data_IF_520330529187
#
_entry.id   IF_520330529187
#
_cell.length_a   1.000
_cell.length_b   1.000
_cell.length_c   1.000
_cell.angle_alpha   90.00
_cell.angle_beta   90.00
_cell.angle_gamma   90.00
#
_symmetry.space_group_name_H-M   'P 1'
#
loop_
_entity.id
_entity.type
_entity.pdbx_description
1 polymer ?
#
# COMPACT_ATOMS: atom_id res chain seq x y z
N UNK A 1 5.90 -18.60 12.15
CA UNK A 1 6.28 -18.35 10.28
C UNK A 1 6.01 -19.57 9.51
N UNK A 2 4.56 -19.39 8.84
CA UNK A 2 4.34 -20.45 8.17
C UNK A 2 4.68 -20.84 6.91
N UNK A 3 5.10 -22.04 6.82
CA UNK A 3 5.78 -22.32 5.36
C UNK A 3 5.05 -22.18 4.24
N UNK A 4 4.20 -21.01 4.26
CA UNK A 4 3.00 -21.28 2.86
C UNK A 4 3.41 -20.05 1.98
N UNK A 5 4.25 -19.60 2.84
CA UNK A 5 4.91 -17.85 2.04
C UNK A 5 5.90 -18.47 0.99
N UNK A 6 6.22 -19.49 0.65
CA UNK A 6 6.94 -19.69 -0.51
C UNK A 6 6.59 -20.05 -1.90
N UNK A 7 5.04 -20.50 -1.95
CA UNK A 7 4.86 -21.34 -3.07
C UNK A 7 3.98 -20.51 -4.10
N UNK A 8 3.78 -19.00 -3.68
CA UNK A 8 3.09 -18.17 -4.73
C UNK A 8 4.45 -17.16 -5.78
N UNK A 9 4.31 -17.40 -6.97
CA UNK A 9 5.03 -15.97 -7.37
C UNK A 9 4.36 -15.19 -6.85
N UNK A 10 5.50 -14.65 -6.08
CA UNK A 10 5.68 -12.89 -5.42
C UNK A 10 4.64 -12.32 -6.51
N UNK A 11 3.62 -11.77 -6.35
CA UNK A 11 3.27 -10.54 -7.79
C UNK A 11 4.61 -9.29 -7.43
N UNK A 12 5.26 -9.84 -8.08
CA UNK A 12 6.36 -8.84 -8.11
C UNK A 12 6.35 -7.33 -8.50
N UNK A 13 6.16 -6.62 -7.91
CA UNK A 13 6.12 -5.24 -8.06
C UNK A 13 6.86 -5.01 -9.19
N UNK A 14 7.22 -5.80 -10.13
CA UNK A 14 7.87 -5.75 -11.49
C UNK A 14 7.24 -5.08 -12.60
N UNK A 15 5.95 -5.08 -12.18
CA UNK A 15 5.44 -4.77 -13.46
C UNK A 15 4.86 -2.78 -13.15
N UNK A 16 5.52 -2.64 -11.66
CA UNK A 16 4.69 -1.64 -10.68
C UNK A 16 6.15 -0.12 -11.58
N UNK A 17 6.87 -0.52 -12.02
CA UNK A 17 7.97 0.22 -12.41
C UNK A 17 9.07 0.57 -13.31
N UNK A 18 8.18 0.05 -14.39
CA UNK A 18 9.40 0.01 -15.64
C UNK A 18 9.82 0.87 -16.29
N UNK A 19 9.22 2.27 -16.10
CA UNK A 19 9.37 3.58 -16.73
C UNK A 19 10.27 4.73 -16.15
N UNK A 20 10.76 4.32 -15.03
CA UNK A 20 11.92 5.27 -14.60
C UNK A 20 13.06 5.68 -14.83
N UNK A 21 13.55 6.82 -15.22
CA UNK A 21 15.18 6.78 -15.80
C UNK A 21 16.05 5.84 -14.66
N UNK A 22 16.72 5.10 -15.15
CA UNK A 22 17.71 4.75 -14.38
C UNK A 22 18.97 5.50 -13.47
N UNK A 23 19.09 6.85 -14.42
CA UNK A 23 20.08 7.67 -13.85
C UNK A 23 19.43 8.54 -12.79
N UNK A 24 18.49 7.96 -12.22
CA UNK A 24 17.69 9.17 -11.08
C UNK A 24 17.78 8.17 -9.86
N UNK A 25 18.72 7.22 -9.37
CA UNK A 25 19.04 5.97 -8.83
C UNK A 25 20.08 6.32 -7.73
N UNK A 26 19.72 7.80 -7.55
CA UNK A 26 20.77 7.96 -6.41
C UNK A 26 20.28 7.54 -5.06
N UNK A 27 20.17 6.64 -4.21
CA UNK A 27 19.80 6.23 -2.82
C UNK A 27 19.00 7.66 -2.51
N UNK A 28 18.11 7.47 -1.81
CA UNK A 28 17.22 8.28 -0.76
C UNK A 28 18.05 8.65 0.49
N UNK A 29 18.65 10.38 0.83
CA UNK A 29 19.17 10.33 1.82
C UNK A 29 18.46 9.80 3.31
N UNK A 30 18.89 9.89 4.02
CA UNK A 30 18.58 9.92 5.78
C UNK A 30 17.27 10.50 5.84
N UNK A 31 17.36 11.97 5.42
CA UNK A 31 16.48 13.03 5.93
C UNK A 31 15.00 12.93 5.03
N UNK A 32 15.20 12.87 3.69
CA UNK A 32 14.71 12.33 2.47
C UNK A 32 13.54 10.88 3.08
N UNK A 33 13.93 10.10 3.28
CA UNK A 33 13.65 8.82 4.17
C UNK A 33 12.68 8.99 5.50
N UNK A 34 13.14 9.73 6.31
CA UNK A 34 12.62 10.57 7.48
C UNK A 34 11.51 11.49 7.43
N UNK A 35 11.46 12.27 6.04
CA UNK A 35 10.81 13.30 6.07
C UNK A 35 9.43 12.45 5.42
N UNK A 36 9.59 11.58 4.09
CA UNK A 36 8.58 10.89 3.99
C UNK A 36 7.49 10.10 5.20
N UNK A 37 8.15 9.55 5.76
CA UNK A 37 7.88 8.61 7.10
C UNK A 37 7.02 9.69 8.13
N UNK A 38 7.52 10.30 7.98
CA UNK A 38 6.98 11.58 8.83
C UNK A 38 5.68 12.70 8.62
N UNK A 39 5.99 12.78 7.32
CA UNK A 39 4.79 13.28 6.60
C UNK A 39 3.58 11.95 6.15
N UNK A 40 3.58 11.11 6.27
CA UNK A 40 3.09 10.12 6.42
C UNK A 40 2.33 9.75 7.58
N UNK A 41 2.74 9.66 8.55
CA UNK A 41 2.61 9.71 10.12
C UNK A 41 1.87 10.80 10.41
N UNK A 42 1.93 11.98 10.04
CA UNK A 42 1.36 13.35 10.39
C UNK A 42 -0.09 13.07 9.58
N UNK A 43 -0.27 12.86 8.30
CA UNK A 43 -1.39 12.72 7.53
C UNK A 43 -2.50 11.93 8.40
N UNK A 44 -1.46 10.50 9.20
CA UNK A 44 -2.73 9.77 9.36
C UNK A 44 -2.78 9.73 10.99
N UNK A 45 -1.80 10.82 11.63
CA UNK A 45 -2.13 11.44 13.35
C UNK A 45 -1.67 9.78 13.82
N UNK A 46 -0.69 9.31 13.50
CA UNK A 46 -0.12 8.17 14.12
C UNK A 46 1.56 8.53 14.40
N UNK A 47 1.72 8.16 15.35
CA UNK A 47 3.65 8.31 16.12
C UNK A 47 4.35 7.90 15.02
N UNK A 48 5.14 8.60 14.66
CA UNK A 48 6.66 7.99 14.08
C UNK A 48 6.91 6.46 14.46
N UNK A 49 7.05 5.50 13.58
CA UNK A 49 7.67 4.03 13.86
C UNK A 49 8.80 4.47 14.97
N UNK A 50 8.54 3.22 16.11
CA UNK A 50 9.87 3.27 17.40
C UNK A 50 11.05 2.63 16.82
N UNK A 51 11.29 1.59 15.64
CA UNK A 51 12.42 1.88 14.84
C UNK A 51 12.45 1.29 13.28
N UNK A 52 13.02 2.22 12.42
CA UNK A 52 12.99 2.17 11.16
C UNK A 52 14.47 1.84 10.72
N UNK A 53 14.47 0.44 9.62
CA UNK A 53 15.70 -0.31 9.41
C UNK A 53 16.32 -0.55 8.55
N UNK A 54 17.13 -0.11 7.91
CA UNK A 54 17.17 -0.58 6.27
C UNK A 54 17.83 -1.83 6.25
N UNK A 55 17.52 -2.60 5.47
CA UNK A 55 17.48 -4.17 5.03
C UNK A 55 18.51 -4.39 4.21
N UNK A 56 19.33 -3.28 3.07
CA UNK A 56 19.86 -3.62 2.27
C UNK A 56 20.80 -4.57 1.81
N UNK A 57 21.41 -4.43 2.90
CA UNK A 57 22.23 -5.70 3.55
C UNK A 57 22.28 -7.46 3.46
N UNK A 58 20.74 -7.07 3.87
CA UNK A 58 20.15 -8.73 4.18
C UNK A 58 19.55 -9.12 2.28
N UNK A 59 19.71 -10.54 2.29
CA UNK A 59 18.70 -11.24 1.06
C UNK A 59 17.68 -11.95 1.52
N UNK A 60 16.56 -10.84 2.23
CA UNK A 60 15.33 -11.38 2.29
C UNK A 60 14.02 -11.23 1.46
N UNK A 61 14.12 -10.76 0.47
CA UNK A 61 13.49 -10.73 -1.00
C UNK A 61 12.19 -10.13 -0.33
N UNK A 62 11.80 -9.14 0.68
CA UNK A 62 10.84 -8.57 1.03
C UNK A 62 11.13 -6.57 0.48
N UNK A 63 10.39 -6.54 0.24
CA UNK A 63 10.40 -4.61 -0.29
C UNK A 63 10.67 -4.39 0.57
N UNK A 64 9.17 -3.87 1.30
CA UNK A 64 9.29 -3.05 2.43
C UNK A 64 8.29 -4.10 3.44
N UNK A 65 8.40 -4.07 4.54
CA UNK A 65 7.65 -4.70 5.62
C UNK A 65 7.28 -3.86 7.07
N UNK A 66 6.27 -3.25 6.95
CA UNK A 66 5.64 -2.95 9.01
C UNK A 66 5.08 -4.34 9.31
N UNK A 67 6.18 -4.91 10.47
CA UNK A 67 5.56 -5.48 11.38
C UNK A 67 5.33 -4.62 12.44
N UNK A 68 3.81 -5.17 13.01
CA UNK A 68 3.21 -4.68 13.74
C UNK A 68 2.20 -5.89 14.60
N UNK A 69 2.86 -6.76 14.92
CA UNK A 69 2.63 -7.77 16.09
C UNK A 69 2.55 -7.20 17.18
N UNK A 70 1.47 -6.31 17.70
CA UNK A 70 1.17 -5.69 19.53
C UNK A 70 1.57 -6.74 20.17
N UNK A 71 1.81 -8.25 19.89
CA UNK A 71 1.66 -9.13 21.20
C UNK A 71 2.59 -9.77 21.21
N UNK A 72 4.04 -9.42 20.58
CA UNK A 72 5.43 -10.15 20.69
C UNK A 72 6.49 -9.15 21.25
N UNK A 73 6.17 -7.89 21.26
CA UNK A 73 7.32 -7.08 22.01
C UNK A 73 7.09 -5.81 22.07
N UNK A 74 5.50 -4.89 21.92
CA UNK A 74 5.02 -3.69 21.32
C UNK A 74 6.24 -2.87 20.74
N UNK A 75 7.00 -3.38 19.75
CA UNK A 75 7.57 -2.48 19.19
C UNK A 75 6.83 -2.58 17.54
N UNK A 76 6.73 -1.04 17.23
CA UNK A 76 6.57 -0.37 16.25
C UNK A 76 7.68 -0.60 14.93
N UNK A 77 8.18 -1.48 14.04
CA UNK A 77 9.31 -1.81 13.24
C UNK A 77 8.98 -1.40 11.94
N UNK A 78 9.80 -0.80 11.16
CA UNK A 78 9.52 -0.35 9.78
C UNK A 78 10.67 -0.71 9.03
N UNK A 79 10.48 -1.84 8.45
CA UNK A 79 11.66 -2.28 7.58
C UNK A 79 11.35 -1.91 6.13
N UNK A 80 12.69 -1.53 5.34
CA UNK A 80 12.48 -1.30 3.82
C UNK A 80 13.95 -1.84 3.59
N UNK A 81 14.25 -1.86 2.30
CA UNK A 81 15.36 -2.56 1.33
C UNK A 81 15.62 -1.84 -0.20
N UNK A 82 16.15 -0.58 0.58
CA UNK A 82 16.88 0.55 -0.83
C UNK A 82 17.03 -0.05 -1.81
N UNK A 83 17.95 -1.52 -1.94
CA UNK A 83 18.14 -2.10 -3.22
C UNK A 83 16.98 -2.77 -4.13
N UNK A 84 16.10 -3.42 -3.27
CA UNK A 84 14.77 -4.07 -3.93
C UNK A 84 13.71 -2.71 -4.34
N UNK A 85 14.23 -1.61 -3.40
CA UNK A 85 13.06 -0.47 -4.11
C UNK A 85 13.42 0.35 -5.15
N UNK A 86 14.70 0.17 -5.32
CA UNK A 86 15.75 1.04 -6.44
C UNK A 86 15.54 -0.01 -7.41
N UNK A 87 15.39 -1.46 -7.44
CA UNK A 87 14.91 -2.65 -8.79
C UNK A 87 13.80 -2.21 -8.81
N UNK A 88 12.49 -1.28 -8.09
CA UNK A 88 11.07 -1.19 -8.51
C UNK A 88 11.07 -0.12 -8.70
N UNK A 89 12.51 0.85 -9.18
CA UNK A 89 12.70 2.00 -9.34
C UNK A 89 12.13 3.55 -8.56
N UNK A 90 11.65 2.68 -7.40
CA UNK A 90 11.28 3.84 -6.18
C UNK A 90 13.00 4.58 -5.58
N UNK A 91 12.69 5.09 -6.77
CA UNK A 91 14.31 6.33 -6.48
C UNK A 91 14.18 7.78 -6.44
N UNK A 92 12.96 7.92 -6.10
CA UNK A 92 12.62 9.57 -5.84
C UNK A 92 12.00 9.84 -4.58
N UNK A 93 12.14 10.94 -4.13
CA UNK A 93 11.29 11.03 -2.44
C UNK A 93 9.99 10.97 -2.84
N UNK A 94 9.74 11.40 -3.47
CA UNK A 94 7.84 11.41 -3.93
C UNK A 94 7.59 10.11 -4.12
N UNK A 95 7.92 9.36 -4.85
CA UNK A 95 7.84 7.70 -5.01
C UNK A 95 7.61 7.47 -3.89
N UNK A 96 8.68 7.13 -3.34
CA UNK A 96 9.05 7.02 -2.07
C UNK A 96 7.76 6.62 -0.71
N UNK A 97 7.74 8.23 -0.92
CA UNK A 97 6.33 8.76 0.24
C UNK A 97 4.73 8.21 0.05
N UNK A 98 4.74 8.16 -1.38
CA UNK A 98 3.44 7.14 -1.32
C UNK A 98 3.36 5.67 -0.83
N UNK A 99 4.88 5.44 -1.32
CA UNK A 99 4.62 4.06 -0.97
C UNK A 99 4.46 3.94 1.02
N UNK A 100 5.34 5.09 1.28
CA UNK A 100 5.46 4.62 2.68
C UNK A 100 3.95 5.42 3.34
N UNK A 101 3.42 5.68 2.64
CA UNK A 101 1.84 6.42 3.04
C UNK A 101 0.83 5.11 2.79
N UNK A 102 1.15 4.04 2.03
CA UNK A 102 0.01 2.95 1.59
C UNK A 102 0.94 2.25 3.16
N UNK A 103 1.93 2.09 3.67
CA UNK A 103 2.79 0.82 4.72
C UNK A 103 1.95 1.80 6.20
N UNK A 104 1.84 3.24 6.08
CA UNK A 104 1.22 3.98 7.12
C UNK A 104 -0.07 3.95 7.17
N UNK A 105 -0.49 4.01 6.35
CA UNK A 105 -2.02 3.09 6.08
C UNK A 105 -2.68 2.22 6.69
N UNK A 106 -1.69 1.15 6.63
CA UNK A 106 -1.65 -0.23 7.11
C UNK A 106 -1.97 -0.25 9.02
N UNK A 107 -0.94 0.53 9.13
CA UNK A 107 -0.79 0.95 10.88
C UNK A 107 -1.76 1.52 11.40
N UNK A 108 -2.37 2.81 10.56
CA UNK A 108 -3.43 3.42 11.06
C UNK A 108 -4.40 2.30 11.21
N UNK A 109 -4.87 1.55 10.14
CA UNK A 109 -5.99 0.89 10.08
C UNK A 109 -6.02 -0.32 11.02
N UNK A 110 -5.42 -0.58 11.98
CA UNK A 110 -4.89 -1.22 12.77
C UNK A 110 -6.10 -1.12 14.12
N UNK A 111 -6.33 0.08 14.13
CA UNK A 111 -7.64 0.82 15.36
C UNK A 111 -9.25 0.86 14.42
N UNK A 112 -9.01 0.54 13.39
CA UNK A 112 -10.23 0.68 12.79
C UNK A 112 -10.63 -0.64 12.32
N UNK A 113 -11.98 -0.51 12.63
CA UNK A 113 -13.19 -1.47 12.75
C UNK A 113 -14.09 -1.19 11.43
N UNK A 114 -13.93 -1.90 10.49
CA UNK A 114 -15.09 -1.99 9.19
C UNK A 114 -16.48 -2.27 9.36
N UNK A 115 -17.62 -1.78 8.88
CA UNK A 115 -18.57 -2.32 9.09
C UNK A 115 -19.19 -2.97 7.42
N UNK A 116 -19.67 -3.95 7.61
CA UNK A 116 -20.02 -4.49 6.52
C UNK A 116 -19.12 -6.54 5.61
N UNK A 117 -19.35 -6.10 4.59
CA UNK A 117 -18.78 -7.23 4.30
C UNK A 117 -17.05 -7.77 4.24
N UNK A 118 -16.77 -8.28 4.96
CA UNK A 118 -15.16 -8.37 5.67
C UNK A 118 -14.35 -9.37 4.84
N UNK A 119 -13.26 -8.99 4.10
CA UNK A 119 -12.28 -9.86 3.73
C UNK A 119 -11.29 -9.72 3.66
N UNK A 120 -10.88 -9.69 5.25
CA UNK A 120 -9.93 -9.84 5.97
C UNK A 120 -8.16 -9.22 5.58
N UNK A 121 -7.42 -9.64 4.58
CA UNK A 121 -6.18 -9.06 4.75
C UNK A 121 -6.45 -8.13 2.64
N UNK A 122 -7.37 -8.30 2.38
CA UNK A 122 -7.82 -8.00 1.23
C UNK A 122 -8.30 -6.46 1.39
N UNK A 123 -9.60 -6.11 2.18
CA UNK A 123 -10.13 -4.98 3.22
C UNK A 123 -9.18 -4.05 3.52
N UNK A 124 -8.12 -4.31 4.41
CA UNK A 124 -7.11 -3.95 4.68
C UNK A 124 -6.31 -3.64 3.49
N UNK A 125 -5.83 -4.37 2.06
CA UNK A 125 -4.94 -3.74 1.54
C UNK A 125 -5.63 -2.53 0.06
N UNK A 126 -6.88 -2.62 -0.17
CA UNK A 126 -7.61 -1.93 -0.57
C UNK A 126 -7.94 -0.59 0.39
N UNK A 127 -8.30 -0.83 1.67
CA UNK A 127 -7.95 0.59 2.38
C UNK A 127 -6.96 1.17 2.45
N UNK A 128 -5.97 0.13 2.65
CA UNK A 128 -4.57 1.27 2.25
C UNK A 128 -4.67 2.09 1.05
N UNK A 129 -4.34 1.10 -0.05
CA UNK A 129 -4.34 1.93 -1.07
C UNK A 129 -5.57 3.00 -1.78
N UNK A 130 -6.46 3.10 -0.73
CA UNK A 130 -7.26 4.16 -1.15
C UNK A 130 -7.03 5.13 -0.16
N UNK A 131 -6.43 5.08 0.61
CA UNK A 131 -6.23 6.09 2.00
C UNK A 131 -4.59 6.64 1.42
N UNK A 132 -3.51 5.66 0.91
CA UNK A 132 -2.91 6.16 0.24
C UNK A 132 -3.03 7.30 -1.03
N UNK A 133 -4.27 6.89 -1.87
CA UNK A 133 -4.39 7.76 -3.16
C UNK A 133 -5.11 8.85 -2.74
N UNK A 134 -5.57 8.89 -1.77
CA UNK A 134 -6.34 10.10 -0.79
C UNK A 134 -5.44 11.18 -0.40
N UNK A 135 -4.52 10.82 0.37
CA UNK A 135 -2.56 11.55 0.34
C UNK A 135 -2.06 12.19 -1.15
N UNK A 136 -2.04 11.08 -1.75
CA UNK A 136 -1.01 11.84 -3.12
C UNK A 136 -1.63 12.49 -3.70
N UNK A 137 -3.29 12.40 -3.90
CA UNK A 137 -3.90 13.75 -4.38
C UNK A 137 -4.12 14.57 -3.92
N UNK A 138 -4.16 14.60 -2.47
CA UNK A 138 -4.45 15.90 -1.80
C UNK A 138 -2.93 17.04 -1.76
N UNK A 139 -1.86 16.15 -1.74
CA UNK A 139 -0.83 16.79 -1.57
C UNK A 139 -0.08 16.89 -3.18
N UNK A 140 -1.02 16.78 -4.48
CA UNK A 140 -0.29 16.70 -5.54
C UNK A 140 0.76 15.60 -5.96
N UNK A 141 0.96 14.75 -5.90
CA UNK A 141 1.65 13.76 -5.79
C UNK A 141 1.91 13.16 -7.26
N UNK A 142 2.55 13.22 -8.39
CA UNK A 142 2.49 13.42 -9.81
C UNK A 142 2.57 11.45 -9.70
N UNK A 143 3.42 10.53 -8.81
CA UNK A 143 4.24 9.20 -9.60
C UNK A 143 2.81 8.62 -8.93
N UNK A 144 2.09 9.07 -8.10
CA UNK A 144 1.08 8.17 -8.22
C UNK A 144 0.56 7.55 -9.66
N UNK A 145 0.31 7.84 -10.50
CA UNK A 145 0.01 7.30 -12.09
C UNK A 145 1.33 6.31 -12.30
N UNK A 146 2.24 6.00 -11.73
CA UNK A 146 3.41 5.02 -12.15
C UNK A 146 2.80 4.00 -11.62
N UNK A 147 2.28 4.02 -10.15
CA UNK A 147 1.82 3.30 -9.37
C UNK A 147 0.95 2.31 -9.68
N UNK A 148 -0.38 3.37 -10.01
CA UNK A 148 -1.24 2.68 -10.69
C UNK A 148 -1.52 1.79 -12.25
N UNK A 149 -0.20 2.26 -12.97
CA UNK A 149 -0.07 1.36 -14.23
C UNK A 149 0.72 0.47 -13.99
N UNK A 150 1.67 0.30 -12.55
CA UNK A 150 2.40 -0.99 -12.24
C UNK A 150 1.13 -1.88 -11.57
N UNK A 151 0.28 -1.30 -10.95
CA UNK A 151 -0.04 -2.66 -10.40
C UNK A 151 -1.53 -3.17 -10.92
N UNK A 152 -2.49 -2.09 -12.36
CA UNK A 152 -3.06 -2.97 -13.02
C UNK A 152 -2.53 -4.17 -13.81
N UNK A 153 -1.33 -4.66 -13.54
CA UNK A 153 -1.35 -5.94 -14.72
C UNK A 153 -0.80 -6.84 -13.20
N UNK A 154 -1.12 -6.97 -12.11
CA UNK A 154 -0.78 -7.87 -11.25
C UNK A 154 -1.95 -8.61 -10.68
N UNK A 155 -1.23 -9.91 -11.05
CA UNK A 155 -2.23 -11.08 -10.80
C UNK A 155 -3.69 -11.20 -9.15
N UNK A 156 -2.94 -10.66 -8.09
CA UNK A 156 -2.91 -10.79 -7.25
C UNK A 156 -2.57 -12.14 -6.37
N UNK A 157 -3.19 -12.45 -5.07
CA UNK A 157 -2.71 -13.42 -4.49
C UNK A 157 -3.86 -13.50 -2.95
N UNK A 158 -3.36 -14.39 -1.99
CA UNK A 158 -4.50 -14.61 -0.91
C UNK A 158 -4.53 -13.77 -0.12
N UNK A 159 -3.03 -12.50 -0.31
CA UNK A 159 -2.57 -11.58 1.06
C UNK A 159 -3.16 -9.99 0.14
N UNK A 160 -3.21 -9.89 -1.35
CA UNK A 160 -3.33 -9.05 -2.01
C UNK A 160 -4.17 -9.17 -2.96
N UNK A 161 -5.22 -8.15 -3.41
CA UNK A 161 -5.95 -8.61 -4.30
C UNK A 161 -5.74 -8.09 -5.80
N UNK A 162 -6.25 -8.53 -6.97
CA UNK A 162 -5.76 -8.18 -8.06
C UNK A 162 -5.67 -6.78 -8.39
N UNK A 163 -4.58 -6.69 -9.45
CA UNK A 163 -4.16 -5.27 -9.38
C UNK A 163 -5.16 -4.06 -9.92
N UNK A 164 -6.05 -4.72 -11.09
CA UNK A 164 -7.19 -3.98 -11.33
C UNK A 164 -8.23 -3.39 -10.20
N UNK A 165 -8.12 -4.01 -8.93
CA UNK A 165 -9.24 -3.90 -7.88
C UNK A 165 -8.31 -2.94 -7.39
N UNK A 166 -7.22 -2.95 -6.85
CA UNK A 166 -6.10 -2.06 -6.13
C UNK A 166 -5.85 -1.22 -6.79
N UNK A 167 -5.76 -0.69 -8.30
CA UNK A 167 -5.99 0.53 -9.34
C UNK A 167 -7.15 0.95 -9.20
N UNK A 168 -8.28 0.14 -8.99
CA UNK A 168 -10.01 1.03 -8.68
C UNK A 168 -9.80 1.92 -7.86
N UNK A 169 -9.35 1.49 -6.44
CA UNK A 169 -9.56 1.98 -5.51
C UNK A 169 -8.35 3.20 -5.05
N UNK A 170 -7.66 3.13 -5.81
CA UNK A 170 -6.77 4.01 -5.70
C UNK A 170 -7.19 5.50 -6.60
N UNK A 171 -7.70 5.37 -7.55
CA UNK A 171 -8.30 6.30 -8.61
C UNK A 171 -9.37 6.61 -7.96
N UNK A 172 -10.30 5.89 -7.62
CA UNK A 172 -11.35 6.56 -6.48
C UNK A 172 -11.27 7.40 -5.04
N UNK A 173 -9.92 6.71 -4.73
CA UNK A 173 -8.93 7.77 -4.01
C UNK A 173 -8.74 9.16 -4.10
N UNK A 174 -8.43 9.14 -5.36
CA UNK A 174 -7.64 10.44 -6.27
C UNK A 174 -9.05 11.22 -6.33
N UNK A 175 -10.14 10.88 -7.41
CA UNK A 175 -10.94 11.38 -7.18
C UNK A 175 -12.04 11.94 -5.95
N UNK A 176 -11.96 11.41 -5.04
CA UNK A 176 -12.07 12.34 -3.72
C UNK A 176 -11.39 13.62 -3.23
N UNK A 177 -9.81 13.25 -2.95
CA UNK A 177 -9.20 14.10 -2.82
C UNK A 177 -9.58 15.22 -3.64
N UNK A 178 -9.17 15.02 -5.57
CA UNK A 178 -9.69 16.30 -6.53
C UNK A 178 -10.98 16.78 -5.70
N UNK A 179 -11.66 16.04 -5.57
CA UNK A 179 -13.37 16.84 -5.14
C UNK A 179 -13.25 17.61 -3.72
N UNK A 180 -12.20 17.14 -2.63
CA UNK A 180 -11.90 18.13 -1.57
C UNK A 180 -11.34 19.05 -1.59
N UNK A 181 -10.64 19.30 -2.46
CA UNK A 181 -9.29 20.36 -3.08
C UNK A 181 -10.33 21.44 -4.03
N UNK A 182 -11.13 20.84 -4.98
CA UNK A 182 -11.89 21.54 -5.67
C UNK A 182 -13.33 22.62 -4.26
N UNK A 183 -13.88 22.14 -3.43
CA UNK A 183 -14.45 22.33 -2.63
C UNK A 183 -13.61 23.16 -1.60
N UNK A 184 -12.27 23.13 -1.12
CA UNK A 184 -11.50 23.62 -0.31
C UNK A 184 -12.70 23.54 0.98
N UNK A 185 -12.96 22.52 1.05
CA UNK A 185 -13.50 21.75 2.44
C UNK A 185 -12.59 20.74 3.31
N UNK A 186 -12.22 21.49 4.88
CA UNK A 186 -11.63 20.38 5.60
C UNK A 186 -12.49 18.36 5.61
N UNK A 187 -11.54 17.98 5.50
CA UNK A 187 -11.70 16.68 5.26
C UNK A 187 -11.54 15.72 6.85
N UNK A 188 -11.86 14.93 7.39
CA UNK A 188 -11.42 14.14 8.70
C UNK A 188 -11.03 12.55 7.50
N UNK A 189 -10.09 11.91 8.84
CA UNK A 189 -9.81 10.44 8.44
C UNK A 189 -11.24 9.83 8.46
N UNK A 190 -12.50 9.85 9.06
CA UNK A 190 -13.64 9.49 9.26
C UNK A 190 -14.18 9.65 8.17
N UNK A 191 -14.23 10.69 7.64
CA UNK A 191 -14.88 11.12 6.07
C UNK A 191 -14.40 10.29 5.25
N UNK A 192 -13.04 10.49 4.57
CA UNK A 192 -12.34 9.30 3.94
C UNK A 192 -12.60 8.03 3.71
N UNK A 193 -12.73 7.67 5.42
CA UNK A 193 -12.84 5.54 5.91
C UNK A 193 -14.61 5.77 5.53
N UNK A 194 -15.24 6.78 5.34
CA UNK A 194 -16.72 7.01 4.83
C UNK A 194 -17.22 6.48 3.72
N UNK A 195 -15.81 6.82 2.78
CA UNK A 195 -16.29 7.05 1.04
C UNK A 195 -15.28 5.86 1.15
N UNK A 196 -14.28 5.58 1.44
CA UNK A 196 -13.86 4.25 1.08
C UNK A 196 -14.85 3.29 1.59
N UNK A 197 -15.99 3.19 2.43
CA UNK A 197 -16.46 2.22 3.06
C UNK A 197 -17.98 1.96 1.93
N UNK A 198 -18.30 3.25 1.53
CA UNK A 198 -19.01 3.13 0.28
C UNK A 198 -18.74 2.90 -0.81
N UNK A 199 -17.44 2.91 -1.37
CA UNK A 199 -17.02 2.23 -2.55
C UNK A 199 -16.77 0.68 -2.51
N UNK A 200 -15.98 0.50 -1.39
CA UNK A 200 -15.87 -1.19 -0.87
C UNK A 200 -17.23 -1.81 -1.06
N UNK A 201 -18.44 -1.49 -0.69
CA UNK A 201 -20.27 -1.90 -0.97
C UNK A 201 -20.30 -2.21 -2.47
N UNK A 202 -19.97 -0.74 -2.97
CA UNK A 202 -20.20 -0.87 -4.32
C UNK A 202 -19.31 -2.33 -4.88
N UNK A 203 -18.43 -2.40 -4.86
CA UNK A 203 -16.76 -2.99 -5.29
C UNK A 203 -17.57 -5.10 -4.99
N UNK A 204 -17.88 -4.59 -3.48
CA UNK A 204 -17.82 -5.87 -3.21
C UNK A 204 -18.06 -7.36 -4.16
N UNK A 205 -19.16 -7.36 -4.98
CA UNK A 205 -19.31 -8.37 -5.77
C UNK A 205 -18.31 -8.78 -6.47
N UNK A 206 -17.50 -7.44 -7.36
CA UNK A 206 -16.15 -8.04 -7.77
C UNK A 206 -15.02 -8.77 -6.97
N UNK A 207 -14.66 -7.79 -5.71
CA UNK A 207 -13.96 -8.71 -4.58
C UNK A 207 -14.09 -10.10 -4.69
N UNK A 208 -15.61 -10.65 -3.74
CA UNK A 208 -15.58 -11.80 -3.87
C UNK A 208 -15.82 -12.76 -4.86
N UNK A 209 -15.64 -12.35 -6.25
CA UNK A 209 -15.41 -13.25 -7.22
C UNK A 209 -14.52 -13.58 -7.44
N UNK A 210 -13.28 -12.56 -7.27
CA UNK A 210 -12.23 -12.48 -7.69
C UNK A 210 -11.39 -13.28 -6.66
N UNK A 211 -11.39 -12.83 -5.39
CA UNK A 211 -11.15 -13.50 -4.09
C UNK A 211 -11.35 -15.50 -4.26
N UNK A 212 -12.66 -15.53 -4.72
CA UNK A 212 -13.13 -17.37 -4.53
C UNK A 212 -12.22 -17.94 -5.95
N UNK A 213 -11.91 -16.66 -7.32
CA UNK A 213 -11.38 -17.40 -8.13
C UNK A 213 -9.23 -18.02 -8.16
N UNK A 214 -8.80 -16.84 -6.81
CA UNK A 214 -7.59 -16.90 -6.51
C UNK A 214 -7.19 -18.54 -5.44
N UNK A 215 -8.73 -18.39 -4.76
CA UNK A 215 -8.12 -20.00 -3.58
C UNK A 215 -8.90 -20.93 -4.62
N UNK A 216 -9.74 -21.43 -5.41
CA UNK A 216 -9.86 -21.94 -6.25
C UNK A 216 -8.91 -22.61 -7.26
N UNK A 217 -8.23 -21.44 -7.29
CA UNK A 217 -6.81 -21.28 -8.60
C UNK A 217 -5.37 -22.55 -7.37
N UNK A 218 -5.43 -21.64 -5.91
CA UNK A 218 -4.41 -22.05 -5.47
C UNK A 218 -4.73 -23.71 -5.14
N UNK A 219 -5.67 -24.30 -4.36
CA UNK A 219 -6.15 -25.47 -3.96
C UNK A 219 -5.92 -26.44 -5.47
N UNK A 220 -6.05 -25.80 -6.43
CA UNK A 220 -5.88 -26.86 -7.52
C UNK A 220 -4.10 -26.87 -7.87
N UNK A 221 -3.40 -26.32 -7.60
CA UNK A 221 -1.75 -26.06 -7.36
C UNK A 221 -1.31 -27.25 -6.49
N UNK A 222 -2.56 -27.34 -5.64
CA UNK A 222 -2.01 -28.04 -3.93
C UNK A 222 -2.09 -29.25 -4.22
N UNK A 223 -2.76 -29.71 -5.27
CA UNK A 223 -3.35 -31.02 -5.66
C UNK A 223 -2.34 -31.80 -6.57
#
# INVERSE_FOLDING_TARGET
>A
MSEYDNFLPRPTMDGFLRRVDLRALKGLTEDEIKDAISSACGFFGIPFPAFVQDLSNFKFGRTMFVNIDPTSFGDDLLYYNMNELAQLHVGTAEAFSIIMSHEMAHRFLQGVRFEGPYNGSWQNELAADFLMACRAGLFGMSQINNVIEGLEKTQGSKSHPKGYLRANFIRHGLKIAQQIRSESRPVTMNDLLSEYGKHYQEMWPYIKKDEKEIYTFIERMNR
#
